data_IF_410561079959
#
_entry.id   IF_410561079959
#
_cell.length_a   1.000
_cell.length_b   1.000
_cell.length_c   1.000
_cell.angle_alpha   90.00
_cell.angle_beta   90.00
_cell.angle_gamma   90.00
#
_symmetry.space_group_name_H-M   'P 1'
#
loop_
_entity.id
_entity.type
_entity.pdbx_description
1 polymer ?
#
# COMPACT_ATOMS: atom_id res chain seq x y z
N UNK A 1 14.80 -10.11 24.57
CA UNK A 1 14.36 -8.68 24.18
C UNK A 1 14.74 -8.43 22.84
N UNK A 2 13.58 -8.48 21.80
CA UNK A 2 13.26 -8.44 20.30
C UNK A 2 13.13 -6.98 20.24
N UNK A 3 14.05 -6.70 19.59
CA UNK A 3 14.48 -5.07 19.20
C UNK A 3 13.36 -4.04 18.58
N UNK A 4 12.67 -3.57 19.53
CA UNK A 4 11.45 -2.65 18.84
C UNK A 4 11.93 -1.54 17.80
N UNK A 5 11.18 -1.82 16.87
CA UNK A 5 11.36 -0.76 15.71
C UNK A 5 11.25 0.75 15.74
N UNK A 6 11.65 1.45 15.83
CA UNK A 6 11.76 2.97 15.90
C UNK A 6 10.43 3.28 14.81
N UNK A 7 9.14 3.87 15.36
CA UNK A 7 8.54 4.16 14.35
C UNK A 7 8.49 5.63 14.33
N UNK A 8 8.30 6.17 12.89
CA UNK A 8 8.42 7.35 12.63
C UNK A 8 7.40 7.83 12.32
N UNK A 9 6.32 7.07 11.69
CA UNK A 9 5.49 7.59 10.85
C UNK A 9 4.63 6.22 11.15
N UNK A 10 2.83 6.81 11.58
CA UNK A 10 1.74 5.99 11.43
C UNK A 10 0.61 6.73 11.30
N UNK A 11 -0.25 6.07 10.11
CA UNK A 11 -0.90 6.29 9.89
C UNK A 11 -2.32 5.09 9.41
N UNK A 12 -3.28 5.04 10.19
CA UNK A 12 -4.20 4.21 9.84
C UNK A 12 -5.62 4.45 9.50
N UNK A 13 -6.45 4.66 8.83
CA UNK A 13 -7.87 4.86 7.97
C UNK A 13 -8.76 3.84 7.47
N UNK A 14 -9.55 4.10 7.34
CA UNK A 14 -10.66 3.28 7.64
C UNK A 14 -11.59 4.05 6.36
N UNK A 15 -11.73 3.79 5.60
CA UNK A 15 -13.01 4.04 4.75
C UNK A 15 -14.03 3.09 5.01
N UNK A 16 -15.32 3.55 5.48
CA UNK A 16 -16.10 2.21 5.57
C UNK A 16 -16.90 1.84 4.53
N UNK A 17 -16.58 0.67 4.10
CA UNK A 17 -17.63 -0.05 3.28
C UNK A 17 -16.69 -0.37 2.03
N UNK A 18 -15.23 0.21 2.52
CA UNK A 18 -14.78 0.25 0.99
C UNK A 18 -13.08 -0.36 1.30
N UNK A 19 -11.95 0.64 1.66
CA UNK A 19 -10.72 0.06 1.64
C UNK A 19 -10.40 0.42 3.38
N UNK A 20 -9.51 -0.73 3.87
CA UNK A 20 -8.85 -0.02 5.51
C UNK A 20 -7.45 0.05 4.77
N UNK A 21 -6.72 1.20 5.20
CA UNK A 21 -4.93 1.07 4.86
C UNK A 21 -4.69 1.61 6.21
N UNK A 22 -3.31 1.12 6.11
CA UNK A 22 -2.03 1.40 7.47
C UNK A 22 -0.84 1.74 6.59
N UNK A 23 -0.35 2.50 7.09
CA UNK A 23 0.88 3.61 6.51
C UNK A 23 2.13 3.51 7.67
N UNK A 24 2.97 2.79 7.93
CA UNK A 24 3.81 2.38 8.82
C UNK A 24 5.30 2.94 8.52
N UNK A 25 5.71 4.19 9.15
CA UNK A 25 7.62 4.30 8.62
C UNK A 25 8.40 3.66 10.14
N UNK A 26 9.19 3.02 9.63
CA UNK A 26 10.48 2.52 10.80
C UNK A 26 11.46 2.81 10.40
N UNK A 27 12.43 3.62 11.45
CA UNK A 27 13.70 3.84 11.31
C UNK A 27 14.61 2.25 11.00
N UNK A 28 14.95 2.47 9.62
CA UNK A 28 16.17 1.26 9.37
C UNK A 28 17.09 0.79 10.11
N UNK A 29 17.71 0.29 10.32
CA UNK A 29 19.16 -0.58 10.76
C UNK A 29 20.13 -0.84 10.17
N UNK A 30 21.23 -0.36 10.06
CA UNK A 30 22.50 -1.07 9.64
C UNK A 30 22.28 -2.02 9.29
N UNK A 31 21.97 -3.23 9.66
CA UNK A 31 22.18 -4.26 10.21
C UNK A 31 20.92 -4.98 8.95
N UNK A 32 19.58 -4.53 8.22
CA UNK A 32 18.46 -4.46 7.85
C UNK A 32 19.07 -4.56 6.00
N UNK A 33 19.19 -5.56 5.67
CA UNK A 33 19.19 -6.19 4.50
C UNK A 33 17.68 -6.23 3.82
N UNK A 34 16.64 -5.70 3.56
CA UNK A 34 15.22 -5.02 3.13
C UNK A 34 15.58 -5.29 1.35
N UNK A 35 14.71 -6.00 0.72
CA UNK A 35 14.84 -5.44 -0.50
C UNK A 35 12.60 -5.31 -0.93
N UNK A 36 12.95 -4.26 -1.56
CA UNK A 36 11.45 -3.53 -1.48
C UNK A 36 10.23 -5.00 -2.34
N UNK A 37 9.68 -5.19 -1.84
CA UNK A 37 8.58 -6.12 -1.85
C UNK A 37 7.16 -5.99 -1.89
N UNK A 38 6.12 -6.55 -2.90
CA UNK A 38 4.99 -6.02 -3.06
C UNK A 38 4.29 -7.69 -2.32
N UNK A 39 3.21 -8.04 -1.74
CA UNK A 39 2.59 -9.12 -1.77
C UNK A 39 0.78 -8.69 -1.90
N UNK A 40 0.17 -9.71 -3.11
CA UNK A 40 -1.24 -9.85 -2.75
C UNK A 40 -1.31 -11.25 -1.99
N UNK A 41 -2.52 -10.54 -0.79
CA UNK A 41 -2.76 -11.90 0.03
C UNK A 41 -4.48 -11.99 -0.44
N UNK A 42 -4.93 -13.20 -0.56
CA UNK A 42 -6.46 -13.10 -0.39
C UNK A 42 -6.62 -14.34 0.38
N UNK A 43 -7.62 -13.80 1.30
CA UNK A 43 -8.52 -14.23 2.06
C UNK A 43 -9.33 -14.99 2.32
N UNK A 44 -10.26 -16.11 2.45
CA UNK A 44 -10.95 -16.77 2.17
C UNK A 44 -11.42 -17.73 3.25
N UNK A 45 -12.82 -17.63 3.46
CA UNK A 45 -13.51 -18.18 4.93
C UNK A 45 -14.63 -18.70 4.53
N UNK A 46 -14.55 -19.90 4.19
CA UNK A 46 -15.76 -20.80 3.61
C UNK A 46 -17.55 -20.44 4.07
N UNK A 47 -16.91 -20.26 6.18
CA UNK A 47 -18.02 -20.17 6.60
C UNK A 47 -18.27 -18.95 7.03
N UNK A 48 -17.48 -18.04 6.77
CA UNK A 48 -17.74 -16.48 7.29
C UNK A 48 -16.86 -15.87 6.33
N UNK A 49 -18.40 -15.70 5.25
CA UNK A 49 -18.32 -14.56 4.27
C UNK A 49 -17.99 -12.85 4.29
N UNK A 50 -17.86 -13.25 5.54
CA UNK A 50 -18.05 -11.18 6.09
C UNK A 50 -16.33 -11.31 6.56
N UNK A 51 -15.68 -12.04 6.90
CA UNK A 51 -14.04 -12.09 7.11
C UNK A 51 -13.32 -12.77 5.67
N UNK A 52 -13.78 -12.32 4.59
CA UNK A 52 -13.05 -12.21 3.38
C UNK A 52 -12.37 -10.69 3.42
N UNK A 53 -11.22 -11.01 2.56
CA UNK A 53 -10.68 -9.83 2.34
C UNK A 53 -9.54 -9.81 1.17
N UNK A 54 -9.51 -9.17 0.29
CA UNK A 54 -7.98 -9.12 -0.09
C UNK A 54 -7.33 -8.02 0.34
N UNK A 55 -5.43 -8.31 0.95
CA UNK A 55 -4.70 -7.32 1.10
C UNK A 55 -3.81 -7.06 0.28
N UNK A 56 -3.10 -6.28 0.01
CA UNK A 56 -2.29 -6.04 -0.79
C UNK A 56 -1.11 -5.18 0.44
N UNK A 57 0.19 -5.73 0.36
CA UNK A 57 1.58 -5.34 1.33
C UNK A 57 2.34 -4.86 0.58
N UNK A 58 2.63 -3.52 0.83
CA UNK A 58 3.99 -3.22 0.52
C UNK A 58 5.04 -2.78 0.84
N UNK A 59 6.43 -3.09 0.87
CA UNK A 59 7.59 -2.95 1.93
C UNK A 59 8.75 -1.92 0.94
N UNK A 60 9.05 -1.23 1.35
CA UNK A 60 9.87 -0.18 0.43
C UNK A 60 10.47 0.27 1.41
N UNK A 61 12.03 0.05 1.16
CA UNK A 61 13.20 0.66 1.27
C UNK A 61 13.46 1.64 0.81
N UNK A 62 13.41 2.82 1.24
CA UNK A 62 12.99 3.96 0.42
C UNK A 62 12.63 5.63 1.07
N UNK A 63 13.65 6.53 0.41
CA UNK A 63 13.63 7.77 0.62
C UNK A 63 14.21 8.46 1.90
N UNK A 64 15.29 9.55 1.95
CA UNK A 64 15.34 10.30 2.56
C UNK A 64 14.40 10.86 3.43
N UNK A 65 14.06 10.93 4.59
CA UNK A 65 12.82 11.36 5.36
C UNK A 65 13.34 12.82 5.78
N UNK A 66 13.13 14.27 5.47
CA UNK A 66 13.30 15.14 6.05
C UNK A 66 12.39 15.44 6.78
N UNK A 67 12.16 15.48 8.41
CA UNK A 67 10.90 15.60 9.73
C UNK A 67 10.07 17.23 9.08
N UNK A 68 10.62 17.92 8.67
CA UNK A 68 9.89 19.16 8.52
C UNK A 68 9.08 18.97 6.91
N UNK A 69 7.72 18.88 6.83
CA UNK A 69 6.52 18.78 5.89
C UNK A 69 6.21 19.82 5.44
N UNK A 70 7.13 21.26 5.92
CA UNK A 70 6.66 22.67 5.80
C UNK A 70 7.70 23.26 4.41
N UNK A 71 9.09 22.87 4.23
CA UNK A 71 9.80 23.61 3.63
C UNK A 71 9.89 22.69 2.67
N UNK A 72 9.84 22.44 1.62
CA UNK A 72 10.21 21.98 0.08
C UNK A 72 11.15 20.67 0.44
N UNK A 73 10.50 19.54 0.40
CA UNK A 73 11.69 18.31 0.16
C UNK A 73 11.62 18.22 -1.73
N UNK A 74 11.02 19.08 -2.39
CA UNK A 74 11.57 19.27 -3.79
C UNK A 74 12.91 19.76 -4.46
N UNK A 75 14.08 20.32 -3.38
CA UNK A 75 14.94 20.34 -3.25
C UNK A 75 16.25 19.55 -2.99
N UNK A 76 15.67 18.59 -2.37
CA UNK A 76 16.24 17.32 -1.92
C UNK A 76 16.83 16.52 -3.75
N UNK A 77 16.57 17.47 -4.42
CA UNK A 77 17.54 16.40 -5.33
C UNK A 77 18.83 16.36 -5.48
N UNK A 78 19.70 15.35 -5.20
CA UNK A 78 21.18 14.81 -5.36
C UNK A 78 21.96 15.67 -5.12
N UNK A 79 22.63 15.79 -4.22
CA UNK A 79 23.71 16.62 -3.83
C UNK A 79 24.10 18.87 -3.74
N UNK A 80 22.78 19.14 -3.30
CA UNK A 80 22.88 20.57 -3.38
C UNK A 80 22.41 21.72 -1.96
N UNK A 81 21.83 20.78 -1.10
CA UNK A 81 21.30 21.32 0.32
C UNK A 81 22.49 20.69 1.08
N UNK A 82 23.29 21.62 2.10
CA UNK A 82 24.19 21.27 2.92
C UNK A 82 23.50 20.81 4.10
N UNK A 83 22.41 21.41 3.87
CA UNK A 83 21.45 21.49 5.51
C UNK A 83 20.03 20.85 5.74
N UNK A 84 19.64 19.42 5.38
CA UNK A 84 18.79 18.59 5.22
C UNK A 84 19.60 18.06 6.62
N UNK A 85 18.74 18.66 7.66
CA UNK A 85 19.24 18.53 9.23
C UNK A 85 19.00 16.72 9.34
N UNK A 86 18.24 15.81 9.42
CA UNK A 86 18.16 14.44 9.79
C UNK A 86 18.08 14.03 7.84
N UNK A 87 19.11 13.14 7.75
CA UNK A 87 18.43 12.04 6.59
C UNK A 87 18.70 11.00 7.33
N UNK A 88 17.24 10.73 7.65
CA UNK A 88 16.90 8.93 8.32
C UNK A 88 16.94 8.33 7.48
N UNK A 89 17.54 7.03 7.21
CA UNK A 89 17.33 6.04 6.26
C UNK A 89 16.22 5.34 7.05
N UNK A 90 15.15 4.96 6.48
CA UNK A 90 13.67 4.29 6.41
C UNK A 90 12.87 3.51 5.92
N UNK A 91 12.20 2.30 6.61
CA UNK A 91 11.36 1.44 5.59
C UNK A 91 9.93 1.63 5.69
N UNK A 92 8.76 1.50 4.91
CA UNK A 92 7.78 2.13 4.72
C UNK A 92 7.28 0.37 4.64
N UNK A 93 6.21 0.24 5.54
CA UNK A 93 5.23 -0.30 5.37
C UNK A 93 3.92 -0.18 5.00
N UNK A 94 3.12 -1.14 4.07
CA UNK A 94 1.59 -0.06 3.52
C UNK A 94 1.12 -1.51 3.73
N UNK A 95 0.05 -1.15 4.27
CA UNK A 95 -1.40 -2.68 4.22
C UNK A 95 -2.75 -1.75 3.63
N UNK A 96 -2.82 -2.43 2.34
CA UNK A 96 -4.28 -1.46 2.30
C UNK A 96 -5.32 -3.50 1.92
N UNK A 97 -6.38 -3.25 2.91
CA UNK A 97 -7.35 -4.19 3.29
C UNK A 97 -8.41 -3.66 2.41
N UNK A 98 -9.04 -4.68 1.64
CA UNK A 98 -10.29 -4.60 0.67
C UNK A 98 -11.15 -5.46 1.03
N UNK A 99 -12.79 -4.72 1.31
CA UNK A 99 -13.84 -5.74 1.79
C UNK A 99 -14.60 -6.21 0.46
N UNK A 100 -14.84 -7.45 0.27
CA UNK A 100 -16.03 -7.93 -0.42
C UNK A 100 -16.88 -7.04 -1.13
N UNK A 101 -18.05 -6.53 -0.33
CA UNK A 101 -18.46 -5.38 -0.79
C UNK A 101 -18.19 -4.41 -1.99
N UNK A 102 -16.85 -4.17 -1.83
CA UNK A 102 -15.99 -3.01 -2.36
C UNK A 102 -15.89 -3.79 -3.79
N UNK A 103 -15.01 -5.11 -3.50
CA UNK A 103 -14.55 -5.51 -4.66
C UNK A 103 -15.39 -6.26 -5.67
N UNK A 104 -16.80 -6.40 -5.30
CA UNK A 104 -17.87 -6.73 -6.03
C UNK A 104 -18.24 -5.61 -7.26
N UNK A 105 -18.13 -4.64 -6.95
CA UNK A 105 -18.67 -3.24 -7.59
C UNK A 105 -17.36 -3.33 -9.12
N UNK A 106 -16.29 -3.94 -9.01
CA UNK A 106 -15.26 -4.29 -10.18
C UNK A 106 -15.22 -5.33 -10.81
N UNK A 107 -16.24 -6.48 -9.98
CA UNK A 107 -16.37 -7.85 -10.86
C UNK A 107 -16.94 -7.65 -12.07
N UNK A 108 -16.41 -7.93 -12.84
CA UNK A 108 -17.69 -7.84 -14.26
C UNK A 108 -19.09 -8.46 -14.49
N UNK A 109 -20.48 -7.38 -14.26
CA UNK A 109 -21.52 -8.50 -14.30
C UNK A 109 -21.91 -9.48 -15.70
N UNK A 110 -20.59 -10.17 -16.02
CA UNK A 110 -20.87 -11.43 -16.53
C UNK A 110 -20.94 -12.88 -15.56
N UNK A 111 -22.08 -13.24 -15.85
CA UNK A 111 -22.61 -14.59 -14.64
C UNK A 111 -21.12 -15.47 -14.80
N UNK A 112 -20.41 -15.36 -15.85
CA UNK A 112 -19.08 -16.32 -15.86
C UNK A 112 -17.89 -15.83 -15.94
N UNK A 113 -16.73 -15.28 -14.93
CA UNK A 113 -15.78 -14.82 -14.33
C UNK A 113 -14.87 -15.08 -15.28
N UNK A 114 -14.79 -14.60 -16.42
CA UNK A 114 -13.22 -15.05 -17.77
C UNK A 114 -11.99 -15.05 -17.03
N UNK A 115 -11.30 -14.22 -16.04
CA UNK A 115 -10.09 -14.60 -15.63
C UNK A 115 -10.23 -14.86 -14.11
N UNK A 116 -8.78 -15.80 -13.98
CA UNK A 116 -8.24 -15.98 -12.25
C UNK A 116 -8.80 -14.43 -12.00
N UNK A 117 -8.13 -13.22 -11.78
CA UNK A 117 -8.82 -11.64 -11.17
C UNK A 117 -9.79 -11.59 -11.19
N UNK A 118 -10.84 -12.05 -12.29
CA UNK A 118 -12.01 -11.66 -11.69
C UNK A 118 -12.78 -12.67 -10.85
N UNK A 119 -12.05 -13.93 -10.78
CA UNK A 119 -12.96 -15.11 -9.90
C UNK A 119 -12.52 -14.16 -8.23
N UNK A 120 -10.76 -13.62 -8.06
CA UNK A 120 -10.19 -13.16 -6.88
C UNK A 120 -11.62 -12.20 -6.20
N UNK A 121 -12.13 -10.78 -7.51
CA UNK A 121 -13.02 -9.82 -6.78
C UNK A 121 -13.90 -10.36 -6.79
N UNK A 122 -14.70 -11.35 -7.57
CA UNK A 122 -16.19 -11.88 -7.04
C UNK A 122 -15.77 -12.92 -5.79
N UNK A 123 -14.52 -12.70 -5.23
CA UNK A 123 -14.67 -13.99 -3.90
C UNK A 123 -15.03 -15.27 -4.45
N UNK A 124 -15.12 -15.49 -5.71
CA UNK A 124 -15.41 -16.99 -6.17
C UNK A 124 -14.24 -18.14 -5.95
N UNK A 125 -13.33 -17.79 -5.92
CA UNK A 125 -11.72 -18.38 -5.78
C UNK A 125 -11.87 -18.99 -4.72
N UNK A 126 -12.03 -20.08 -3.75
CA UNK A 126 -12.76 -20.80 -2.79
C UNK A 126 -11.53 -21.24 -1.44
N UNK A 127 -9.53 -20.66 -1.92
CA UNK A 127 -8.67 -21.15 -1.27
C UNK A 127 -7.66 -19.71 -1.51
N UNK A 128 -7.96 -19.75 0.47
CA UNK A 128 -6.62 -18.81 0.43
C UNK A 128 -5.22 -18.81 0.05
N UNK A 129 -4.73 -17.40 -0.57
CA UNK A 129 -3.68 -17.66 -0.94
C UNK A 129 -2.75 -16.06 -1.08
N UNK A 130 -1.00 -16.23 -1.27
CA UNK A 130 -0.46 -15.40 -1.60
C UNK A 130 0.35 -15.40 -2.13
N UNK A 131 0.64 -14.26 -3.18
CA UNK A 131 1.06 -13.89 -4.39
C UNK A 131 2.37 -12.93 -4.65
N UNK A 132 3.51 -13.12 -4.33
CA UNK A 132 4.37 -12.23 -4.78
C UNK A 132 3.99 -11.00 -5.78
N UNK A 133 3.83 -9.62 -5.65
CA UNK A 133 3.55 -8.76 -6.44
C UNK A 133 5.21 -8.04 -7.44
N UNK A 134 5.48 -8.14 -8.51
CA UNK A 134 6.92 -7.20 -8.58
C UNK A 134 6.20 -5.95 -7.97
N UNK A 135 7.46 -4.99 -7.93
CA UNK A 135 7.11 -3.66 -7.54
C UNK A 135 7.72 -2.97 -8.85
N UNK A 136 6.74 -2.97 -9.95
CA UNK A 136 6.93 -2.09 -11.07
C UNK A 136 7.17 -0.59 -10.88
N UNK A 137 8.06 0.22 -11.93
CA UNK A 137 8.17 1.38 -11.80
C UNK A 137 6.74 2.57 -11.49
N UNK A 138 5.33 1.84 -12.26
CA UNK A 138 3.79 2.32 -11.75
C UNK A 138 3.39 2.24 -10.42
N UNK A 139 3.45 1.15 -9.58
CA UNK A 139 3.33 1.04 -8.22
C UNK A 139 4.06 1.29 -7.80
N UNK A 140 5.21 1.26 -7.78
CA UNK A 140 6.26 2.56 -6.87
C UNK A 140 6.18 4.02 -6.95
N UNK A 141 5.85 4.28 -8.33
CA UNK A 141 5.45 5.91 -8.53
C UNK A 141 3.79 6.16 -7.81
N UNK A 142 2.61 5.34 -7.15
CA UNK A 142 1.73 5.40 -6.62
C UNK A 142 1.80 5.53 -5.45
N UNK A 143 3.02 4.97 -4.99
CA UNK A 143 2.95 4.37 -3.56
C UNK A 143 3.63 5.70 -2.98
N UNK A 144 4.63 5.92 -3.57
CA UNK A 144 5.60 7.12 -3.16
C UNK A 144 4.65 8.80 -3.26
N UNK A 145 3.67 8.50 -4.44
CA UNK A 145 2.43 9.48 -4.33
C UNK A 145 1.54 9.23 -2.85
N UNK A 146 1.53 8.27 -2.40
CA UNK A 146 0.98 8.61 -1.44
C UNK A 146 1.43 8.36 -0.06
N UNK A 147 3.10 8.33 0.03
CA UNK A 147 3.38 8.64 1.01
C UNK A 147 4.26 10.45 1.08
N UNK A 148 4.22 11.26 0.26
CA UNK A 148 4.68 12.07 -0.12
C UNK A 148 3.42 13.16 -0.46
N UNK A 149 2.53 12.93 -0.30
CA UNK A 149 0.73 14.04 -1.19
C UNK A 149 0.75 15.52 0.08
N UNK A 150 0.65 16.14 -0.10
CA UNK A 150 0.27 17.74 0.68
C UNK A 150 -1.24 17.60 0.70
N UNK A 151 -1.80 16.83 0.32
CA UNK A 151 -3.43 17.46 -0.26
C UNK A 151 -3.90 16.92 1.79
N UNK A 152 -4.73 17.70 2.45
CA UNK A 152 -5.22 17.72 3.47
C UNK A 152 -7.14 17.56 3.45
N UNK A 153 -7.79 17.24 4.05
CA UNK A 153 -9.33 17.33 4.61
C UNK A 153 -9.70 16.11 3.46
N UNK A 154 -10.53 16.72 2.48
CA UNK A 154 -11.45 16.26 1.56
C UNK A 154 -11.13 15.95 0.31
N UNK A 155 -9.73 16.58 -0.01
CA UNK A 155 -8.96 16.12 -1.05
C UNK A 155 -8.07 14.98 -0.94
N UNK A 156 -7.28 15.02 0.25
CA UNK A 156 -6.76 13.89 0.91
C UNK A 156 -7.82 12.50 0.51
N UNK A 157 -9.02 12.70 1.14
CA UNK A 157 -10.05 11.44 1.01
C UNK A 157 -9.64 11.36 -0.54
N UNK A 158 -10.16 12.08 -1.25
CA UNK A 158 -10.18 11.21 -2.85
C UNK A 158 -9.03 10.64 -3.16
N UNK A 159 -7.45 11.74 -2.97
CA UNK A 159 -6.25 11.20 -3.55
C UNK A 159 -6.19 10.04 -3.13
N UNK A 160 -6.25 9.70 -1.59
CA UNK A 160 -5.49 8.33 -1.00
C UNK A 160 -6.87 7.15 -1.91
N UNK A 161 -8.33 7.33 -2.55
CA UNK A 161 -9.02 6.50 -2.97
C UNK A 161 -8.56 6.68 -4.41
N UNK A 162 -8.27 7.39 -4.82
CA UNK A 162 -7.78 7.24 -5.86
C UNK A 162 -6.55 6.21 -6.45
N UNK A 163 -5.44 6.79 -5.45
CA UNK A 163 -4.34 5.93 -5.07
C UNK A 163 -4.74 4.82 -5.05
N UNK A 164 -5.64 4.22 -4.05
CA UNK A 164 -5.80 2.87 -3.35
C UNK A 164 -6.07 2.07 -4.61
N UNK A 165 -7.03 2.98 -5.18
CA UNK A 165 -7.97 1.95 -6.66
C UNK A 165 -6.70 1.56 -7.78
N UNK A 166 -5.71 2.73 -7.80
CA UNK A 166 -4.91 2.31 -9.15
C UNK A 166 -3.82 1.26 -8.73
N UNK A 167 -3.02 1.06 -7.33
CA UNK A 167 -2.60 0.02 -6.50
C UNK A 167 -3.61 -1.33 -6.62
N UNK A 168 -4.43 -1.29 -6.47
CA UNK A 168 -5.60 -2.44 -7.01
C UNK A 168 -5.30 -3.07 -8.30
N UNK A 169 -5.76 -2.17 -9.38
CA UNK A 169 -5.30 -2.08 -10.69
C UNK A 169 -4.07 -2.85 -11.07
N UNK A 170 -3.16 -1.93 -11.11
CA UNK A 170 -1.84 -2.40 -11.57
C UNK A 170 -1.46 -4.31 -10.58
N UNK A 171 -1.88 -4.57 -9.04
CA UNK A 171 -1.49 -5.75 -8.41
C UNK A 171 -2.73 -6.98 -9.39
N UNK A 172 -3.31 -6.65 -9.77
CA UNK A 172 -4.45 -6.97 -10.71
C UNK A 172 -4.09 -7.54 -11.87
N UNK A 173 -3.44 -6.71 -12.41
CA UNK A 173 -2.71 -6.79 -14.11
C UNK A 173 -1.57 -7.74 -13.98
N UNK A 174 -0.94 -8.04 -12.81
CA UNK A 174 0.33 -8.49 -12.20
C UNK A 174 -0.57 -10.51 -11.75
N UNK A 175 -1.70 -10.54 -11.89
CA UNK A 175 -2.07 -11.63 -10.88
C UNK A 175 -2.25 -12.69 -12.75
#
# INVERSE_FOLDING_TARGET
MQGEMETLLEVERQVPGSVKYSISRYKKMPQWAIDDTGILVYHYVKNNPAENHLELKFCLTGNVYCRQKQTECDYCKLNVSRNCIEKVDSVDVLSFSFSPAYLHQFAKAHNNPASISDNVLAFKHTSSFSKMLPLCGKTRMAIEALLNHTYTDTLENIFINAQTQILLLYSMDCM
#
